data_IF_148523159383
#
_entry.id   IF_148523159383
#
_cell.length_a   1.000
_cell.length_b   1.000
_cell.length_c   1.000
_cell.angle_alpha   90.00
_cell.angle_beta   90.00
_cell.angle_gamma   90.00
#
_symmetry.space_group_name_H-M   'P 1'
#
loop_
_entity.id
_entity.type
_entity.pdbx_description
1 polymer ?
#
# COMPACT_ATOMS: atom_id res chain seq x y z
N UNK A 1 -5.67 -21.66 -37.22
CA UNK A 1 -4.41 -21.07 -36.21
C UNK A 1 -4.79 -20.31 -35.29
N UNK A 2 -4.94 -21.40 -34.08
CA UNK A 2 -5.67 -20.74 -32.99
C UNK A 2 -4.36 -20.02 -32.09
N UNK A 3 -5.07 -18.51 -31.95
CA UNK A 3 -4.01 -17.86 -30.74
C UNK A 3 -4.55 -18.47 -29.33
N UNK A 4 -3.50 -18.65 -28.85
CA UNK A 4 -3.41 -19.16 -26.89
C UNK A 4 -3.69 -17.46 -26.06
N UNK A 5 -4.94 -18.04 -25.13
CA UNK A 5 -5.16 -17.50 -24.83
C UNK A 5 -3.96 -17.09 -23.26
N UNK A 6 -3.32 -16.14 -23.02
CA UNK A 6 -2.24 -16.37 -21.21
C UNK A 6 -3.47 -16.20 -20.21
N UNK A 7 -3.27 -17.68 -19.75
CA UNK A 7 -3.92 -17.98 -18.58
C UNK A 7 -3.15 -17.13 -17.20
N UNK A 8 -3.79 -15.92 -16.15
CA UNK A 8 -3.25 -15.60 -15.39
C UNK A 8 -2.70 -16.86 -14.32
N UNK A 9 -1.78 -16.82 -14.00
CA UNK A 9 -0.96 -17.89 -13.19
C UNK A 9 -1.44 -17.26 -11.15
N UNK A 10 -2.41 -17.72 -11.32
CA UNK A 10 -2.98 -17.24 -9.53
C UNK A 10 -1.77 -18.14 -8.87
N UNK A 11 -0.83 -17.59 -7.93
CA UNK A 11 0.05 -18.25 -7.34
C UNK A 11 -0.49 -18.86 -5.96
N UNK A 12 -0.56 -20.00 -6.42
CA UNK A 12 -0.59 -21.82 -5.60
C UNK A 12 0.37 -21.53 -4.61
N UNK A 13 0.24 -21.42 -3.16
CA UNK A 13 1.02 -21.42 -2.19
C UNK A 13 2.09 -22.60 -2.45
N UNK A 14 3.68 -22.11 -2.22
CA UNK A 14 4.90 -22.48 -1.93
C UNK A 14 4.80 -23.44 -0.67
N UNK A 15 4.13 -23.50 0.41
CA UNK A 15 3.91 -23.76 1.71
C UNK A 15 4.12 -25.32 1.55
N UNK A 16 3.12 -26.05 0.46
CA UNK A 16 3.24 -26.95 -0.30
C UNK A 16 4.48 -27.66 -0.43
N UNK A 17 5.29 -26.72 -0.78
CA UNK A 17 6.99 -27.78 -1.25
C UNK A 17 8.06 -27.15 0.22
N UNK A 18 7.65 -26.40 1.02
CA UNK A 18 8.73 -26.47 2.37
C UNK A 18 7.58 -27.84 3.34
N UNK A 19 6.39 -27.94 3.25
CA UNK A 19 6.30 -28.80 3.78
C UNK A 19 6.74 -30.37 3.42
N UNK A 20 6.64 -30.66 2.00
CA UNK A 20 6.99 -31.76 1.48
C UNK A 20 8.43 -31.62 1.68
N UNK A 21 9.40 -30.41 1.65
CA UNK A 21 11.14 -30.57 1.85
C UNK A 21 10.97 -31.57 3.74
N UNK A 22 10.67 -31.12 4.18
CA UNK A 22 10.62 -31.18 5.64
C UNK A 22 9.56 -32.45 6.28
N UNK A 23 9.49 -32.98 5.10
CA UNK A 23 8.41 -34.21 5.49
C UNK A 23 7.35 -34.79 6.97
N UNK A 24 6.73 -33.19 7.32
CA UNK A 24 5.93 -32.81 8.09
C UNK A 24 4.94 -32.69 7.51
N UNK A 25 3.80 -33.65 7.91
CA UNK A 25 2.30 -33.29 8.21
C UNK A 25 1.92 -31.91 8.29
N UNK A 26 1.22 -31.43 7.22
CA UNK A 26 0.40 -30.08 7.53
C UNK A 26 -0.18 -30.32 8.81
N UNK A 27 -0.02 -29.10 9.62
CA UNK A 27 -0.73 -29.38 11.25
C UNK A 27 -2.39 -29.17 10.43
N UNK A 28 -3.61 -30.44 10.55
CA UNK A 28 -4.79 -29.93 10.49
C UNK A 28 -5.82 -28.92 11.25
N UNK A 29 -5.05 -27.75 11.28
CA UNK A 29 -5.56 -26.11 12.16
C UNK A 29 -7.42 -26.73 12.07
N UNK A 30 -7.62 -27.34 13.75
CA UNK A 30 -9.31 -27.41 13.85
C UNK A 30 -9.77 -25.60 13.30
N UNK A 31 -10.47 -26.00 11.95
CA UNK A 31 -10.37 -24.35 11.37
C UNK A 31 -12.34 -24.57 12.04
N UNK A 32 -12.24 -23.37 12.68
CA UNK A 32 -13.65 -23.41 13.55
C UNK A 32 -14.57 -22.66 11.36
N UNK A 33 -15.17 -23.61 11.59
CA UNK A 33 -15.92 -22.81 10.13
C UNK A 33 -16.60 -21.55 10.69
N UNK A 34 -16.15 -20.41 9.64
CA UNK A 34 -16.59 -18.93 9.58
C UNK A 34 -18.36 -19.35 9.41
N UNK A 35 -18.84 -18.60 9.99
CA UNK A 35 -20.37 -18.63 9.15
C UNK A 35 -20.41 -17.45 8.64
N UNK A 36 -21.03 -17.58 7.77
CA UNK A 36 -21.41 -16.51 6.36
C UNK A 36 -22.86 -15.45 6.75
N UNK A 37 -22.41 -14.86 6.89
CA UNK A 37 -23.94 -13.89 7.35
C UNK A 37 -24.37 -13.31 5.69
N UNK A 38 -25.25 -12.97 5.60
CA UNK A 38 -25.61 -12.05 4.12
C UNK A 38 -25.45 -10.65 4.97
N UNK A 39 -25.06 -9.68 4.28
CA UNK A 39 -24.37 -8.13 4.73
C UNK A 39 -25.82 -7.51 5.46
N UNK A 40 -27.15 -7.85 4.64
CA UNK A 40 -28.36 -7.22 5.17
C UNK A 40 -29.07 -7.70 6.28
N UNK A 41 -28.66 -9.14 7.05
CA UNK A 41 -28.67 -9.82 8.37
C UNK A 41 -27.38 -10.31 9.10
N UNK A 42 -26.37 -9.13 8.54
CA UNK A 42 -25.36 -9.27 9.64
C UNK A 42 -25.67 -8.70 10.72
N UNK A 43 -24.66 -8.96 11.77
CA UNK A 43 -25.23 -8.32 13.11
C UNK A 43 -24.30 -7.08 14.05
N UNK A 44 -23.54 -6.59 12.13
CA UNK A 44 -22.67 -5.57 12.68
C UNK A 44 -23.54 -4.43 11.87
N UNK A 45 -23.61 -3.03 11.98
CA UNK A 45 -24.12 -1.89 12.01
C UNK A 45 -23.54 -1.58 10.26
N UNK A 46 -22.64 -1.04 10.51
CA UNK A 46 -21.71 -0.73 9.43
C UNK A 46 -21.78 -1.65 8.32
N UNK A 47 -21.55 -3.08 8.64
CA UNK A 47 -21.76 -3.92 7.21
C UNK A 47 -23.63 -3.52 6.97
N UNK A 48 -24.00 -3.59 7.21
CA UNK A 48 -25.86 -3.43 6.93
C UNK A 48 -25.86 -1.78 5.94
N UNK A 49 -24.88 -0.96 6.93
CA UNK A 49 -25.19 0.59 6.14
C UNK A 49 -24.48 0.33 4.87
N UNK A 50 -23.06 -0.16 4.70
CA UNK A 50 -22.44 -0.28 3.47
C UNK A 50 -23.36 -0.89 2.58
N UNK A 51 -23.67 -2.20 2.89
CA UNK A 51 -24.89 -2.66 1.98
C UNK A 51 -26.04 -1.73 1.49
N UNK A 52 -26.52 -0.98 2.14
CA UNK A 52 -27.52 0.08 1.86
C UNK A 52 -27.33 1.17 0.69
N UNK A 53 -25.58 1.86 1.01
CA UNK A 53 -24.90 2.30 -0.16
C UNK A 53 -25.04 1.67 -0.83
N UNK A 54 -24.28 0.49 -1.48
CA UNK A 54 -24.04 -0.22 -2.59
C UNK A 54 -25.55 -0.71 -3.20
N UNK A 55 -26.82 -0.59 -2.48
CA UNK A 55 -28.19 -0.71 -3.19
C UNK A 55 -28.12 0.64 -3.90
N UNK A 56 -28.03 1.97 -3.12
CA UNK A 56 -28.51 3.23 -3.92
C UNK A 56 -27.14 3.60 -5.00
N UNK A 57 -26.52 2.77 -4.79
CA UNK A 57 -24.90 3.77 -5.84
C UNK A 57 -24.83 2.76 -7.08
N UNK A 58 -24.72 1.28 -7.12
CA UNK A 58 -24.36 -0.07 -7.95
C UNK A 58 -25.36 0.23 -8.46
N UNK A 59 -24.71 -0.41 -10.05
CA UNK A 59 -25.71 -0.93 -10.88
C UNK A 59 -25.56 -2.29 -10.78
N UNK A 60 -26.65 -3.18 -11.45
CA UNK A 60 -26.53 -4.50 -11.70
C UNK A 60 -25.41 -4.47 -13.45
N UNK A 61 -24.84 -5.34 -13.38
CA UNK A 61 -23.76 -5.49 -14.82
C UNK A 61 -24.97 -5.95 -15.78
N UNK A 62 -25.68 -6.76 -15.60
CA UNK A 62 -26.61 -6.85 -16.49
C UNK A 62 -27.74 -6.07 -17.00
N UNK A 63 -28.22 -5.38 -16.08
CA UNK A 63 -29.33 -4.87 -16.50
C UNK A 63 -29.05 -3.32 -16.38
N UNK A 64 -28.54 -2.81 -15.56
CA UNK A 64 -28.01 -0.99 -15.36
C UNK A 64 -29.17 -0.75 -14.08
N UNK A 65 -29.82 -1.26 -13.62
CA UNK A 65 -30.98 -1.34 -12.70
C UNK A 65 -29.77 -1.22 -11.70
N UNK A 66 -30.66 -0.44 -10.49
CA UNK A 66 -30.28 -0.73 -9.25
C UNK A 66 -30.28 -1.88 -8.72
N UNK A 67 -28.75 -2.04 -8.02
CA UNK A 67 -28.98 -3.60 -7.12
C UNK A 67 -29.87 -3.57 -6.11
N UNK A 68 -30.45 -5.14 -5.80
CA UNK A 68 -31.10 -5.72 -4.64
C UNK A 68 -31.05 -7.19 -4.85
N UNK A 69 -30.97 -8.06 -4.97
CA UNK A 69 -30.61 -8.93 -5.07
C UNK A 69 -29.93 -9.52 -4.21
N UNK A 70 -29.73 -10.49 -3.17
CA UNK A 70 -28.31 -10.72 -2.50
C UNK A 70 -27.83 -12.24 -3.35
N UNK A 71 -26.57 -11.89 -3.42
CA UNK A 71 -25.92 -13.63 -4.39
C UNK A 71 -26.12 -14.51 -3.20
N UNK A 72 -26.71 -15.30 -3.41
CA UNK A 72 -26.84 -16.55 -2.52
C UNK A 72 -25.61 -17.37 -1.70
N UNK A 73 -24.40 -17.42 -2.67
CA UNK A 73 -23.12 -17.48 -2.37
C UNK A 73 -22.23 -16.93 -1.55
N UNK A 74 -21.89 -15.79 -1.83
CA UNK A 74 -21.49 -14.61 -1.86
C UNK A 74 -21.80 -13.85 -0.13
N UNK A 75 -23.51 -13.79 -0.16
CA UNK A 75 -24.13 -12.93 0.69
C UNK A 75 -24.19 -11.50 0.77
N UNK A 76 -23.38 -11.13 -0.41
CA UNK A 76 -22.76 -9.72 -1.62
C UNK A 76 -24.58 -9.00 -2.52
N UNK A 77 -24.96 -8.06 -2.23
CA UNK A 77 -26.03 -7.50 -2.92
C UNK A 77 -25.00 -7.09 -3.84
N UNK A 78 -25.42 -7.86 -5.55
CA UNK A 78 -24.62 -7.61 -6.59
C UNK A 78 -25.51 -7.35 -7.96
N UNK A 79 -26.41 -8.01 -8.47
CA UNK A 79 -27.58 -7.87 -8.93
C UNK A 79 -29.35 -6.99 -8.80
N UNK A 80 -29.92 -6.83 -9.81
CA UNK A 80 -31.39 -6.43 -9.85
C UNK A 80 -31.89 -7.35 -9.29
N UNK A 81 -32.04 -8.60 -10.23
CA UNK A 81 -33.27 -9.92 -9.46
C UNK A 81 -32.27 -11.08 -9.99
N UNK A 82 -32.92 -12.31 -9.40
CA UNK A 82 -32.33 -13.88 -10.04
C UNK A 82 -31.92 -14.16 -11.20
N UNK A 83 -32.80 -13.87 -12.14
CA UNK A 83 -32.67 -13.78 -13.66
C UNK A 83 -31.22 -13.06 -13.66
N UNK A 84 -30.96 -11.72 -13.60
CA UNK A 84 -30.20 -11.04 -13.73
C UNK A 84 -28.46 -11.33 -13.51
N UNK A 85 -29.08 -12.51 -12.18
CA UNK A 85 -27.92 -13.23 -11.69
C UNK A 85 -27.39 -14.57 -12.43
N UNK A 86 -28.56 -14.81 -13.04
CA UNK A 86 -27.81 -16.38 -13.77
C UNK A 86 -27.77 -16.08 -14.87
N UNK A 87 -28.31 -15.20 -15.67
CA UNK A 87 -28.42 -14.44 -16.99
C UNK A 87 -26.42 -13.86 -16.81
N UNK A 88 -25.61 -13.31 -15.92
CA UNK A 88 -24.40 -13.34 -15.88
C UNK A 88 -23.01 -14.52 -16.00
N UNK A 89 -23.11 -14.65 -17.46
CA UNK A 89 -21.99 -15.71 -17.69
C UNK A 89 -20.62 -15.60 -17.09
N UNK A 90 -20.18 -14.32 -17.44
CA UNK A 90 -18.77 -13.50 -16.89
C UNK A 90 -18.74 -13.84 -15.37
N UNK A 91 -19.52 -13.14 -14.18
CA UNK A 91 -19.93 -13.30 -13.05
C UNK A 91 -19.01 -15.10 -12.73
N UNK A 92 -20.15 -15.94 -13.28
CA UNK A 92 -19.74 -17.74 -13.31
C UNK A 92 -19.01 -18.03 -13.27
N UNK A 93 -18.31 -18.12 -14.47
CA UNK A 93 -17.11 -17.87 -15.36
C UNK A 93 -16.05 -18.02 -14.79
N UNK A 94 -15.91 -16.27 -14.07
CA UNK A 94 -14.41 -15.78 -12.73
C UNK A 94 -14.46 -16.38 -11.39
N UNK A 95 -15.93 -17.01 -11.49
CA UNK A 95 -16.31 -17.19 -9.77
C UNK A 95 -15.80 -16.00 -9.01
N UNK A 96 -16.38 -14.73 -9.71
CA UNK A 96 -16.23 -13.74 -8.30
C UNK A 96 -17.00 -14.08 -7.51
N UNK A 97 -18.21 -14.75 -7.21
CA UNK A 97 -19.04 -15.18 -6.18
C UNK A 97 -18.06 -15.98 -4.63
N UNK A 98 -17.03 -16.20 -5.13
CA UNK A 98 -15.82 -17.34 -4.33
C UNK A 98 -15.12 -16.07 -3.81
N UNK A 99 -14.74 -15.15 -4.37
CA UNK A 99 -13.99 -13.79 -4.34
C UNK A 99 -14.94 -12.97 -3.50
N UNK A 100 -16.06 -12.43 -3.95
CA UNK A 100 -16.96 -11.82 -2.45
C UNK A 100 -17.18 -13.09 -1.92
N UNK A 101 -17.48 -13.92 -1.26
CA UNK A 101 -17.37 -14.69 0.07
C UNK A 101 -16.32 -14.46 0.74
N UNK A 102 -15.36 -14.67 0.14
CA UNK A 102 -13.44 -14.18 0.56
C UNK A 102 -14.03 -12.93 1.70
N UNK A 103 -14.33 -11.49 0.56
CA UNK A 103 -14.29 -10.71 1.18
C UNK A 103 -15.19 -10.02 2.25
N UNK A 104 -16.73 -10.82 2.08
CA UNK A 104 -18.12 -11.19 3.25
C UNK A 104 -17.35 -11.71 4.39
N UNK A 105 -16.65 -12.88 4.42
CA UNK A 105 -16.47 -13.05 5.75
C UNK A 105 -15.18 -13.00 5.97
N UNK A 106 -13.90 -12.19 5.66
CA UNK A 106 -12.89 -10.62 6.12
C UNK A 106 -13.52 -9.70 6.90
N UNK A 107 -14.36 -9.24 6.24
CA UNK A 107 -15.22 -8.57 6.90
C UNK A 107 -15.74 -8.66 8.34
N UNK A 108 -16.57 -9.33 8.29
CA UNK A 108 -16.88 -10.18 9.66
C UNK A 108 -15.57 -10.92 10.57
N UNK A 109 -14.52 -11.38 9.96
CA UNK A 109 -13.94 -11.39 11.07
C UNK A 109 -13.10 -10.14 11.48
N UNK A 110 -12.76 -9.43 10.86
CA UNK A 110 -12.05 -8.02 11.79
C UNK A 110 -12.99 -7.90 12.39
N UNK A 111 -14.60 -7.67 12.59
CA UNK A 111 -15.55 -7.13 13.32
C UNK A 111 -15.94 -8.27 14.53
N UNK A 112 -15.35 -9.67 14.08
CA UNK A 112 -15.34 -10.56 15.30
C UNK A 112 -14.92 -10.23 16.89
N UNK A 113 -13.88 -9.42 16.83
CA UNK A 113 -13.64 -8.84 18.20
C UNK A 113 -12.30 -10.24 19.13
N UNK A 114 -12.14 -11.42 17.55
CA UNK A 114 -11.16 -12.29 18.22
C UNK A 114 -9.84 -11.70 18.34
N UNK A 115 -9.43 -12.40 19.20
CA UNK A 115 -7.98 -12.01 19.53
C UNK A 115 -6.88 -12.01 18.45
N UNK A 116 -6.33 -11.15 17.87
CA UNK A 116 -5.96 -11.35 16.50
C UNK A 116 -4.03 -11.62 17.12
N UNK A 117 -3.91 -12.46 17.04
CA UNK A 117 -2.54 -13.13 17.37
C UNK A 117 -1.53 -12.52 16.01
N UNK A 118 -2.30 -12.36 14.93
CA UNK A 118 -1.09 -11.66 13.53
C UNK A 118 -0.68 -9.93 13.99
N UNK A 119 -1.34 -9.74 15.06
CA UNK A 119 -0.93 -8.28 15.80
C UNK A 119 -0.16 -8.31 16.52
N UNK A 120 0.57 -9.52 17.33
CA UNK A 120 1.60 -9.86 17.59
C UNK A 120 2.68 -9.93 17.05
N UNK A 121 3.48 -8.42 16.83
CA UNK A 121 4.55 -8.18 15.61
C UNK A 121 6.08 -8.52 16.68
N UNK A 122 6.84 -9.46 15.86
CA UNK A 122 8.48 -9.71 16.78
C UNK A 122 9.31 -8.39 16.87
N UNK A 123 10.09 -8.46 17.81
CA UNK A 123 10.88 -7.00 18.30
C UNK A 123 12.06 -7.37 17.44
N UNK A 124 13.39 -6.79 18.10
CA UNK A 124 14.61 -6.52 17.31
C UNK A 124 14.84 -7.95 16.99
N UNK A 125 15.97 -8.10 15.88
CA UNK A 125 16.57 -9.64 15.67
C UNK A 125 17.90 -9.37 16.14
N UNK A 126 18.48 -10.84 16.27
CA UNK A 126 19.94 -10.81 16.23
C UNK A 126 20.96 -9.96 14.62
N UNK A 127 21.71 -9.57 15.26
CA UNK A 127 22.62 -9.38 13.69
C UNK A 127 23.09 -9.97 12.90
N UNK A 128 22.80 -11.39 13.22
CA UNK A 128 23.58 -12.56 12.29
C UNK A 128 22.23 -12.58 11.24
N UNK A 129 21.00 -12.83 11.87
CA UNK A 129 19.97 -12.72 11.11
C UNK A 129 19.90 -12.00 10.03
N UNK A 130 19.44 -12.45 8.95
CA UNK A 130 19.15 -11.54 7.39
C UNK A 130 17.89 -11.77 7.01
N UNK A 131 16.69 -11.11 7.04
CA UNK A 131 15.76 -10.86 6.64
C UNK A 131 15.88 -10.99 4.67
N UNK A 132 14.48 -11.90 4.55
CA UNK A 132 14.26 -11.88 3.27
C UNK A 132 13.05 -11.45 2.70
N UNK A 133 13.34 -10.48 1.81
CA UNK A 133 12.15 -9.30 1.20
C UNK A 133 11.84 -10.08 -0.30
N UNK A 134 11.56 -11.37 -0.21
CA UNK A 134 11.07 -11.80 -2.19
C UNK A 134 10.07 -11.72 -1.85
N UNK A 135 9.60 -12.76 -0.66
CA UNK A 135 7.59 -12.68 -0.27
C UNK A 135 7.56 -12.58 0.89
N UNK A 136 5.83 -12.55 0.46
CA UNK A 136 5.44 -12.28 1.99
C UNK A 136 5.66 -13.14 3.63
N UNK A 137 5.79 -14.44 2.51
CA UNK A 137 5.82 -15.88 3.32
C UNK A 137 7.56 -16.08 4.11
N UNK A 138 8.72 -15.50 3.18
CA UNK A 138 9.93 -15.66 3.46
C UNK A 138 9.70 -14.58 4.81
N UNK A 139 9.54 -13.13 4.58
CA UNK A 139 9.61 -12.16 5.54
C UNK A 139 8.72 -12.35 6.78
N UNK A 140 8.02 -13.28 6.84
CA UNK A 140 7.65 -13.74 8.19
C UNK A 140 7.96 -14.05 8.35
N UNK A 141 9.03 -15.90 7.96
CA UNK A 141 9.44 -16.57 8.41
C UNK A 141 11.00 -16.44 8.90
N UNK A 142 11.38 -15.58 7.84
CA UNK A 142 13.13 -15.00 8.52
C UNK A 142 12.50 -13.70 9.60
N UNK A 143 11.47 -13.05 10.14
CA UNK A 143 11.15 -12.12 11.07
C UNK A 143 10.88 -12.75 12.42
N UNK A 144 10.45 -14.03 12.33
CA UNK A 144 9.98 -14.77 13.83
C UNK A 144 8.53 -14.18 13.84
N UNK A 145 7.43 -13.81 12.48
CA UNK A 145 6.32 -13.86 12.95
C UNK A 145 6.03 -15.41 13.43
N UNK A 146 4.36 -15.16 14.20
CA UNK A 146 3.57 -16.56 14.29
C UNK A 146 2.73 -16.31 13.38
N UNK A 147 2.97 -17.88 12.82
CA UNK A 147 3.00 -18.89 11.52
C UNK A 147 1.56 -18.58 11.20
N UNK A 148 1.41 -17.85 10.16
CA UNK A 148 0.29 -17.54 9.47
C UNK A 148 -0.61 -18.65 8.50
N UNK A 149 -0.84 -19.36 9.54
CA UNK A 149 -1.58 -21.03 8.73
C UNK A 149 -2.64 -20.69 7.56
N UNK A 150 -3.39 -19.46 8.09
CA UNK A 150 -5.06 -19.17 7.64
C UNK A 150 -4.37 -18.02 6.88
N UNK A 151 -5.27 -17.98 5.21
CA UNK A 151 -5.47 -16.58 4.41
C UNK A 151 -5.75 -15.64 5.12
N UNK A 152 -7.17 -15.89 6.00
CA UNK A 152 -7.54 -14.74 7.10
C UNK A 152 -6.42 -14.13 7.60
N UNK A 153 -5.54 -14.58 8.15
CA UNK A 153 -4.15 -14.11 9.18
C UNK A 153 -3.46 -13.73 8.55
N UNK A 154 -2.74 -14.29 7.22
CA UNK A 154 -2.59 -13.53 5.89
C UNK A 154 -2.84 -12.04 5.75
N UNK A 155 -4.47 -12.27 5.57
CA UNK A 155 -5.25 -10.92 4.97
C UNK A 155 -5.00 -9.95 6.18
N UNK A 156 -5.43 -10.53 7.46
CA UNK A 156 -4.92 -9.23 8.37
C UNK A 156 -4.05 -8.71 8.78
N UNK A 157 -2.84 -9.34 8.34
CA UNK A 157 -1.58 -8.97 8.94
C UNK A 157 -0.58 -8.35 7.72
N UNK A 158 -1.04 -8.06 6.29
CA UNK A 158 -0.63 -7.48 4.98
C UNK A 158 -1.53 -6.72 5.49
N UNK A 159 -2.82 -6.07 5.51
CA UNK A 159 -3.28 -5.28 5.58
C UNK A 159 -2.86 -3.88 6.28
N UNK A 160 -1.98 -4.19 6.97
CA UNK A 160 -1.63 -3.20 8.11
C UNK A 160 0.12 -3.06 7.72
N UNK A 161 0.67 -4.13 7.48
CA UNK A 161 1.79 -3.92 7.30
C UNK A 161 2.34 -3.48 5.72
N UNK A 162 1.53 -3.90 4.37
CA UNK A 162 1.44 -3.25 3.20
C UNK A 162 2.42 -2.22 3.20
N UNK A 163 1.61 -0.88 4.05
CA UNK A 163 2.38 0.72 3.88
C UNK A 163 4.09 0.49 3.91
N UNK A 164 4.19 0.45 5.24
CA UNK A 164 5.88 0.29 5.79
C UNK A 164 6.25 -0.53 4.89
N UNK A 165 5.85 -2.06 4.99
CA UNK A 165 7.16 -2.78 4.43
C UNK A 165 6.89 -2.88 2.70
N UNK A 166 6.22 -1.96 1.61
CA UNK A 166 6.32 -1.27 0.05
C UNK A 166 7.44 -0.65 0.12
N UNK A 167 7.63 0.56 1.10
CA UNK A 167 8.78 1.19 1.18
C UNK A 167 9.96 0.83 1.81
N UNK A 168 10.24 0.08 3.36
CA UNK A 168 10.87 -1.22 3.09
C UNK A 168 11.33 -1.46 2.03
N UNK A 169 10.75 -2.21 1.29
CA UNK A 169 11.43 -2.89 0.23
C UNK A 169 11.97 -2.52 -0.66
N UNK A 170 11.74 -1.16 -1.28
CA UNK A 170 12.36 -0.62 -1.87
C UNK A 170 13.66 -0.27 -1.29
N UNK A 171 13.91 0.06 -0.32
CA UNK A 171 14.93 1.13 0.34
C UNK A 171 15.99 -0.12 0.86
N UNK A 172 15.65 -0.83 1.18
CA UNK A 172 16.57 -1.83 1.78
C UNK A 172 17.01 -2.64 0.77
N UNK A 173 18.77 -3.01 1.54
CA UNK A 173 19.78 -3.15 0.71
C UNK A 173 19.53 -4.50 -0.38
N UNK A 174 18.92 -5.39 0.21
CA UNK A 174 18.57 -6.39 -0.38
C UNK A 174 16.98 -6.32 -0.86
N UNK A 175 17.02 -5.12 -1.98
CA UNK A 175 15.57 -5.25 -2.08
C UNK A 175 15.26 -6.28 -3.64
N UNK A 176 14.08 -6.89 -3.76
CA UNK A 176 13.70 -7.74 -4.28
C UNK A 176 13.28 -7.08 -6.12
N UNK A 177 13.44 -5.60 -6.11
CA UNK A 177 13.34 -4.82 -7.04
C UNK A 177 14.76 -4.78 -7.89
N UNK A 178 14.64 -5.59 -9.24
CA UNK A 178 16.07 -5.65 -9.95
C UNK A 178 16.15 -4.27 -10.81
N UNK A 179 17.44 -4.00 -11.38
CA UNK A 179 17.58 -2.95 -12.68
C UNK A 179 16.92 -3.82 -13.80
N UNK A 180 16.53 -2.78 -14.81
CA UNK A 180 16.99 -3.21 -16.61
C UNK A 180 17.72 -4.32 -16.93
N UNK A 181 17.84 -5.46 -18.19
CA UNK A 181 16.67 -5.83 -18.58
C UNK A 181 15.69 -6.85 -17.78
N UNK A 182 16.24 -7.16 -16.43
CA UNK A 182 15.52 -8.00 -15.85
C UNK A 182 14.38 -7.71 -14.80
N UNK A 183 14.59 -6.30 -14.53
CA UNK A 183 13.72 -5.89 -13.39
C UNK A 183 13.01 -4.73 -13.79
N UNK A 184 11.90 -3.90 -13.12
CA UNK A 184 11.77 -2.97 -13.37
C UNK A 184 11.92 -1.39 -13.16
N UNK A 185 13.25 -1.32 -12.36
CA UNK A 185 14.29 -0.19 -12.24
C UNK A 185 14.91 0.32 -13.38
N UNK A 186 14.83 1.46 -13.54
CA UNK A 186 15.36 2.19 -14.98
C UNK A 186 16.52 2.84 -14.42
N UNK A 187 17.34 2.92 -15.42
CA UNK A 187 19.24 3.35 -14.65
C UNK A 187 19.03 4.97 -14.07
N UNK A 188 17.99 5.39 -14.06
CA UNK A 188 17.78 6.41 -13.35
C UNK A 188 17.41 6.04 -12.16
N UNK A 189 16.18 5.26 -11.41
CA UNK A 189 15.92 4.39 -10.62
C UNK A 189 16.95 4.20 -9.69
N UNK A 190 17.69 3.37 -10.53
CA UNK A 190 18.70 2.43 -9.62
C UNK A 190 19.94 4.00 -9.10
N UNK A 191 20.06 4.92 -9.93
CA UNK A 191 20.49 6.17 -9.19
C UNK A 191 20.40 6.97 -8.03
N UNK A 192 18.53 6.77 -8.42
CA UNK A 192 17.85 7.52 -6.97
C UNK A 192 18.06 6.49 -5.82
N UNK A 193 17.86 5.13 -6.13
CA UNK A 193 17.75 4.67 -5.15
C UNK A 193 19.33 4.48 -4.11
N UNK A 194 20.17 4.50 -5.12
CA UNK A 194 21.80 3.80 -5.05
C UNK A 194 22.42 5.24 -3.77
N UNK A 195 21.38 6.83 -3.94
CA UNK A 195 21.95 7.70 -3.28
C UNK A 195 21.05 7.64 -2.22
N UNK A 196 20.11 7.00 -1.95
CA UNK A 196 19.10 6.71 -0.43
C UNK A 196 20.15 5.68 0.47
N UNK A 197 20.34 4.51 -0.20
CA UNK A 197 21.08 3.25 0.18
C UNK A 197 22.44 4.14 0.65
N UNK A 198 23.14 5.20 -0.08
CA UNK A 198 24.46 5.37 0.57
C UNK A 198 24.33 6.27 1.83
N UNK A 199 23.19 6.56 2.15
CA UNK A 199 22.80 7.20 3.36
C UNK A 199 22.28 6.08 4.28
N UNK A 200 21.54 4.97 4.23
CA UNK A 200 21.07 3.86 5.06
C UNK A 200 22.08 3.55 5.44
N UNK A 201 23.11 3.06 4.52
CA UNK A 201 24.18 1.92 4.30
C UNK A 201 25.55 2.50 3.75
N UNK A 202 25.87 3.41 4.73
CA UNK A 202 27.36 4.18 4.55
C UNK A 202 28.07 2.89 4.61
N UNK A 203 29.24 2.56 3.35
CA UNK A 203 30.95 1.76 3.32
C UNK A 203 31.18 2.44 4.53
N UNK A 204 32.13 1.59 4.77
CA UNK A 204 32.60 1.80 6.28
C UNK A 204 33.99 2.86 5.91
N UNK A 205 33.96 4.04 5.92
CA UNK A 205 34.56 5.04 5.85
C UNK A 205 35.21 5.02 7.28
N UNK A 206 36.23 5.21 7.74
CA UNK A 206 36.62 6.09 8.99
C UNK A 206 36.19 6.99 9.48
N UNK A 207 36.06 6.84 10.60
CA UNK A 207 34.92 7.41 11.72
C UNK A 207 35.12 8.81 11.32
N UNK A 208 36.22 9.92 10.71
CA UNK A 208 36.57 10.99 10.49
C UNK A 208 35.40 11.91 10.12
N UNK A 209 34.92 11.43 8.92
CA UNK A 209 34.46 12.39 8.17
C UNK A 209 32.47 11.60 7.55
N UNK A 210 32.26 10.35 8.43
CA UNK A 210 31.51 10.04 7.67
C UNK A 210 30.21 10.44 8.92
N UNK A 211 30.26 11.06 10.19
CA UNK A 211 29.78 11.88 11.26
C UNK A 211 28.79 12.88 10.47
N UNK A 212 29.15 13.59 9.96
CA UNK A 212 28.36 14.58 8.95
C UNK A 212 27.19 14.40 8.53
N UNK A 213 26.84 12.87 7.83
CA UNK A 213 25.82 12.33 7.44
C UNK A 213 24.74 11.72 8.15
N UNK A 214 25.23 11.18 9.50
CA UNK A 214 24.64 10.57 10.52
C UNK A 214 23.64 11.21 11.32
N UNK A 215 24.17 12.98 11.12
CA UNK A 215 23.03 13.95 11.92
C UNK A 215 21.82 14.17 11.78
N UNK A 216 21.26 13.76 10.42
CA UNK A 216 19.50 13.83 9.89
C UNK A 216 19.01 13.14 9.75
N UNK A 217 17.93 12.97 10.39
CA UNK A 217 17.35 11.78 9.67
C UNK A 217 16.36 11.23 8.24
N UNK A 218 16.33 10.17 7.91
CA UNK A 218 15.53 9.89 6.52
C UNK A 218 14.09 10.36 6.73
N UNK A 219 13.72 11.60 5.75
CA UNK A 219 12.34 11.91 5.55
C UNK A 219 11.70 10.93 4.59
N UNK A 220 10.41 10.67 5.31
CA UNK A 220 9.56 10.09 4.18
C UNK A 220 8.21 10.26 4.02
N UNK A 221 7.81 11.11 3.08
CA UNK A 221 6.44 12.00 2.59
C UNK A 221 5.77 10.92 2.39
N UNK A 222 4.47 10.75 3.27
CA UNK A 222 3.33 10.61 2.23
C UNK A 222 2.27 10.99 2.46
N UNK A 223 2.87 11.14 1.00
CA UNK A 223 1.62 12.53 0.12
C UNK A 223 0.12 11.86 0.31
N UNK A 224 -0.89 12.42 0.27
CA UNK A 224 -2.58 11.79 0.15
C UNK A 224 -2.59 11.31 1.72
N UNK A 225 -1.71 11.19 2.30
CA UNK A 225 -2.11 9.70 3.82
C UNK A 225 -3.84 10.22 4.25
N UNK A 226 -4.24 8.75 4.31
CA UNK A 226 -5.59 8.48 4.47
C UNK A 226 -5.67 7.20 5.63
N UNK A 227 -5.53 6.22 4.70
CA UNK A 227 -4.84 4.89 5.61
C UNK A 227 -4.09 4.46 6.26
N UNK A 228 -2.99 5.16 5.83
CA UNK A 228 -1.95 5.75 6.50
C UNK A 228 -1.62 6.23 7.56
N UNK A 229 -2.30 6.75 7.65
CA UNK A 229 -2.46 7.48 9.59
C UNK A 229 -2.99 6.87 9.82
N UNK A 230 -4.14 5.92 9.83
CA UNK A 230 -4.97 4.92 10.91
C UNK A 230 -3.88 3.91 11.27
N UNK A 231 -2.65 3.94 10.79
CA UNK A 231 -1.76 3.10 11.43
C UNK A 231 -1.12 3.11 12.47
N UNK A 232 -1.14 2.49 14.04
CA UNK A 232 -0.25 2.82 14.91
C UNK A 232 1.13 2.67 14.75
N UNK A 233 1.63 3.81 15.28
CA UNK A 233 3.09 4.15 15.41
C UNK A 233 4.05 2.37 15.36
N UNK A 234 3.58 1.76 16.62
CA UNK A 234 4.29 0.08 16.26
C UNK A 234 4.28 -0.80 15.36
N UNK A 235 3.42 -0.61 14.15
CA UNK A 235 3.39 -1.13 12.79
C UNK A 235 4.57 -0.51 11.82
N UNK A 236 4.99 0.76 12.12
CA UNK A 236 6.16 1.98 11.53
C UNK A 236 7.43 1.30 11.93
N UNK A 237 7.50 0.77 13.53
CA UNK A 237 8.61 0.21 14.12
C UNK A 237 8.95 -1.32 13.57
N UNK A 238 8.09 -1.70 12.94
CA UNK A 238 8.52 -3.46 11.63
C UNK A 238 9.65 -2.69 10.49
N UNK A 239 9.39 -1.55 10.34
CA UNK A 239 10.50 -0.62 9.09
C UNK A 239 11.56 -0.43 9.71
N UNK A 240 11.63 -0.16 10.95
CA UNK A 240 12.72 0.41 11.52
C UNK A 240 13.41 -0.37 11.99
N UNK A 241 13.31 -1.57 12.67
CA UNK A 241 13.67 -3.22 12.72
C UNK A 241 14.49 -3.52 11.53
N UNK A 242 14.25 -3.37 10.26
CA UNK A 242 15.07 -3.30 9.18
C UNK A 242 16.18 -2.48 8.93
N UNK A 243 16.15 -1.51 9.67
CA UNK A 243 17.59 -0.83 9.52
C UNK A 243 18.22 -0.20 10.56
N UNK A 244 18.42 -0.72 11.93
CA UNK A 244 19.00 -0.61 13.13
C UNK A 244 19.65 0.73 13.08
N UNK A 245 20.67 0.97 12.18
CA UNK A 245 21.37 2.07 12.33
C UNK A 245 20.80 3.41 12.16
N UNK A 246 19.66 3.37 11.36
CA UNK A 246 19.01 4.52 10.67
C UNK A 246 17.77 5.11 11.53
N UNK A 247 17.27 6.48 11.86
CA UNK A 247 16.88 6.98 12.11
C UNK A 247 15.41 7.77 10.79
N UNK A 248 14.25 7.47 11.44
CA UNK A 248 13.22 7.99 10.00
C UNK A 248 12.17 8.83 10.97
N UNK A 249 11.84 10.39 9.99
CA UNK A 249 10.76 10.90 10.36
C UNK A 249 9.77 10.96 9.26
N UNK A 250 8.35 10.57 9.86
CA UNK A 250 7.76 10.09 8.78
C UNK A 250 6.73 11.28 8.54
N UNK A 251 6.32 11.94 7.54
CA UNK A 251 5.22 13.15 7.22
C UNK A 251 4.36 12.86 6.41
N UNK A 252 3.66 12.25 7.18
CA UNK A 252 1.82 11.96 6.83
C UNK A 252 1.67 13.71 6.34
N UNK A 253 1.47 13.72 5.02
CA UNK A 253 0.36 14.94 4.45
C UNK A 253 -0.70 14.66 3.83
N UNK A 254 -1.63 15.19 3.92
CA UNK A 254 -2.83 15.66 3.67
C UNK A 254 -4.08 16.29 4.51
N UNK A 255 -5.39 16.41 4.13
CA UNK A 255 -5.74 17.09 5.04
C UNK A 255 -6.67 15.95 5.66
N UNK A 256 -6.93 14.59 5.27
CA UNK A 256 -7.20 13.53 6.35
C UNK A 256 -6.00 12.56 6.35
N UNK A 257 -4.58 13.43 7.10
CA UNK A 257 -3.62 12.91 7.21
C UNK A 257 -3.47 12.47 9.04
N UNK A 258 -4.27 13.39 9.60
CA UNK A 258 -5.18 13.25 11.36
C UNK A 258 -6.33 12.19 11.26
N UNK A 259 -6.48 11.13 12.15
CA UNK A 259 -7.37 10.56 12.56
C UNK A 259 -7.35 10.81 14.10
N UNK A 260 -8.47 11.37 14.26
CA UNK A 260 -8.76 11.78 15.88
C UNK A 260 -9.55 10.54 16.57
N UNK A 261 -8.64 10.04 17.14
CA UNK A 261 -9.55 8.45 18.01
C UNK A 261 -10.94 8.71 19.04
N UNK A 262 -10.95 9.70 19.68
CA UNK A 262 -12.32 10.28 20.07
C UNK A 262 -13.25 10.84 19.49
N UNK A 263 -12.89 11.36 18.59
CA UNK A 263 -14.06 11.90 17.95
C UNK A 263 -14.53 10.62 16.70
N UNK A 264 -13.59 10.10 16.72
CA UNK A 264 -13.44 8.95 15.16
C UNK A 264 -13.77 9.58 13.87
N UNK A 265 -13.43 10.90 13.48
CA UNK A 265 -13.67 11.89 12.48
C UNK A 265 -11.86 12.00 11.85
N UNK A 266 -11.42 11.89 11.02
CA UNK A 266 -10.89 13.14 10.34
C UNK A 266 -10.72 14.33 10.10
N UNK A 267 -9.40 14.94 11.47
CA UNK A 267 -9.93 16.55 11.84
C UNK A 267 -8.85 17.21 11.18
N UNK A 268 -8.55 18.51 11.61
CA UNK A 268 -7.60 18.97 11.61
C UNK A 268 -6.76 18.81 12.88
N UNK A 269 -5.37 19.10 13.05
CA UNK A 269 -4.60 19.38 13.83
C UNK A 269 -4.96 20.42 14.98
N UNK A 270 -5.27 20.33 16.35
CA UNK A 270 -5.20 21.89 17.66
C UNK A 270 -4.19 21.93 17.71
N UNK A 271 -2.88 22.40 16.64
CA UNK A 271 -1.38 22.63 16.86
C UNK A 271 -1.78 24.53 16.03
N UNK A 272 -1.45 25.00 16.60
CA UNK A 272 -1.76 26.41 15.97
C UNK A 272 -0.55 26.94 15.07
N UNK A 273 -0.87 27.64 13.69
CA UNK A 273 -0.14 27.84 12.75
C UNK A 273 -0.31 26.82 11.56
N UNK A 274 -0.88 25.69 11.77
CA UNK A 274 -0.39 24.97 10.77
C UNK A 274 0.96 23.79 10.96
N UNK A 275 1.22 24.18 12.13
CA UNK A 275 2.56 23.10 12.20
C UNK A 275 2.33 21.30 12.36
N UNK A 276 2.82 21.27 11.88
CA UNK A 276 2.53 19.57 12.52
C UNK A 276 2.68 18.91 13.74
N UNK A 277 1.57 18.16 14.18
CA UNK A 277 1.28 17.12 15.46
C UNK A 277 2.95 16.27 14.88
N UNK A 278 3.45 16.29 16.13
CA UNK A 278 4.74 15.37 16.12
C UNK A 278 4.38 14.14 17.43
N UNK A 279 4.47 12.73 16.74
CA UNK A 279 3.91 11.96 17.59
C UNK A 279 5.21 11.15 17.52
N UNK A 280 6.20 11.13 18.80
CA UNK A 280 7.64 10.42 19.08
C UNK A 280 7.23 8.94 19.75
N UNK A 281 7.29 8.24 18.72
CA UNK A 281 6.93 6.73 19.29
C UNK A 281 8.11 6.03 19.82
N UNK A 282 9.07 6.07 19.26
CA UNK A 282 10.49 5.64 19.33
C UNK A 282 11.74 6.44 19.31
N UNK A 283 12.69 6.64 19.69
CA UNK A 283 14.22 7.25 18.89
C UNK A 283 14.50 6.87 17.76
N UNK A 284 14.02 5.81 16.93
CA UNK A 284 14.38 5.36 15.94
C UNK A 284 12.93 6.15 15.00
N UNK A 285 11.73 6.27 15.33
CA UNK A 285 10.68 6.70 14.42
C UNK A 285 9.75 7.96 15.41
N UNK A 286 9.67 8.88 14.20
CA UNK A 286 8.72 10.46 14.57
C UNK A 286 8.19 10.14 13.43
N UNK A 287 6.60 9.93 14.01
CA UNK A 287 5.35 10.60 12.74
C UNK A 287 5.14 11.88 13.12
N UNK A 288 5.09 12.64 11.75
CA UNK A 288 4.98 14.26 11.40
C UNK A 288 3.27 14.27 10.69
N UNK A 289 2.31 14.94 11.37
CA UNK A 289 1.06 14.58 10.44
C UNK A 289 0.71 16.08 10.23
N UNK A 290 0.75 16.33 8.85
CA UNK A 290 0.60 17.68 8.17
C UNK A 290 -0.86 17.45 7.62
N UNK A 291 -1.96 18.73 8.24
CA UNK A 291 -3.04 18.21 7.75
C UNK A 291 -3.52 18.82 5.83
N UNK A 292 -2.17 20.02 6.14
CA UNK A 292 -2.21 20.53 4.91
C UNK A 292 -2.21 19.93 3.65
N UNK A 293 -2.74 20.63 2.24
CA UNK A 293 -1.90 20.08 0.84
C UNK A 293 -0.86 20.27 0.89
N UNK A 294 -0.30 19.59 -0.05
CA UNK A 294 1.62 19.21 -0.12
C UNK A 294 1.90 20.90 -0.93
N UNK A 295 1.29 21.31 -1.86
CA UNK A 295 1.65 22.28 -2.46
C UNK A 295 1.62 24.18 -1.25
N UNK A 296 0.83 23.64 -0.32
CA UNK A 296 0.29 24.99 0.32
C UNK A 296 1.67 24.20 0.99
N UNK A 297 1.48 23.37 1.70
CA UNK A 297 3.11 23.09 2.68
C UNK A 297 4.59 23.32 2.08
N UNK A 298 4.70 23.58 0.64
CA UNK A 298 5.69 23.34 -0.14
C UNK A 298 5.94 25.20 -0.32
N UNK A 299 5.05 26.22 -0.52
CA UNK A 299 4.44 27.10 -0.63
C UNK A 299 5.02 28.05 0.85
N UNK A 300 4.69 27.49 1.66
CA UNK A 300 4.99 27.53 3.30
C UNK A 300 6.51 27.59 3.49
N UNK A 301 7.08 26.86 3.35
CA UNK A 301 8.72 26.68 3.23
C UNK A 301 8.86 25.69 4.20
N UNK A 302 8.22 24.93 5.19
CA UNK A 302 8.41 24.27 6.24
C UNK A 302 9.10 23.10 6.04
N UNK A 303 8.79 22.27 4.95
CA UNK A 303 9.49 21.14 4.61
C UNK A 303 10.98 21.26 3.99
N UNK A 304 11.11 22.70 3.93
CA UNK A 304 12.39 22.79 2.91
C UNK A 304 13.43 22.85 4.17
N UNK A 305 14.77 22.35 3.81
CA UNK A 305 15.64 21.97 2.54
C UNK A 305 15.30 20.31 1.93
N UNK A 306 14.92 20.10 0.63
CA UNK A 306 14.94 19.09 0.18
C UNK A 306 16.20 18.64 -0.34
N UNK A 307 16.33 16.94 0.20
CA UNK A 307 17.84 16.26 0.02
C UNK A 307 17.16 14.82 -0.58
N UNK A 308 17.91 14.79 -1.76
CA UNK A 308 17.58 13.52 -2.93
C UNK A 308 18.55 12.03 -1.62
N UNK A 309 19.13 12.24 -1.16
CA UNK A 309 20.12 11.54 -0.05
C UNK A 309 19.47 11.12 1.22
N UNK A 310 18.25 11.76 1.07
CA UNK A 310 17.71 11.67 2.80
C UNK A 310 16.00 11.78 2.94
N UNK A 311 15.54 12.03 1.52
CA UNK A 311 14.19 12.39 1.60
C UNK A 311 13.60 11.63 0.37
N UNK A 312 12.32 10.94 0.68
CA UNK A 312 11.86 10.32 -0.33
C UNK A 312 10.16 10.45 -0.15
N UNK A 313 9.59 10.21 -1.31
CA UNK A 313 7.75 10.61 -1.73
C UNK A 313 7.36 8.89 -1.79
N UNK A 314 6.74 8.72 -1.35
CA UNK A 314 5.69 8.08 -1.09
C UNK A 314 4.00 8.43 -1.28
N UNK A 315 3.39 8.28 -2.56
CA UNK A 315 1.90 8.57 -3.15
C UNK A 315 1.03 7.31 -2.61
N UNK A 316 0.09 6.54 -2.19
CA UNK A 316 -0.58 5.56 -1.67
C UNK A 316 -1.94 6.14 -2.37
N UNK A 317 -2.33 5.77 -3.84
CA UNK A 317 -3.24 5.45 -4.38
C UNK A 317 -3.74 7.29 -4.68
N UNK A 318 -2.88 7.73 -5.10
CA UNK A 318 -3.21 9.35 -5.12
C UNK A 318 -4.62 9.71 -5.81
N UNK A 319 -4.82 9.04 -7.05
CA UNK A 319 -6.07 8.88 -7.77
C UNK A 319 -5.45 10.51 -9.00
N UNK A 320 -5.12 10.79 -9.29
CA UNK A 320 -4.31 12.40 -10.05
C UNK A 320 -5.40 12.55 -11.13
N UNK A 321 -6.49 11.73 -11.48
CA UNK A 321 -7.23 12.02 -12.70
C UNK A 321 -8.45 12.10 -11.60
N UNK A 322 -8.39 12.27 -10.24
CA UNK A 322 -10.03 12.45 -9.57
C UNK A 322 -10.52 13.55 -9.48
N UNK A 323 -11.61 13.83 -8.21
CA UNK A 323 -11.47 15.42 -8.07
C UNK A 323 -10.17 16.16 -7.46
N UNK A 324 -9.68 15.47 -6.65
CA UNK A 324 -7.87 16.23 -6.01
C UNK A 324 -7.33 16.48 -7.42
N UNK A 325 -7.15 15.89 -8.75
CA UNK A 325 -6.74 16.57 -9.76
C UNK A 325 -6.01 18.16 -9.68
N UNK A 326 -7.11 19.50 -9.57
CA UNK A 326 -6.69 20.61 -9.05
C UNK A 326 -5.49 20.61 -7.98
N UNK A 327 -5.14 19.86 -7.08
CA UNK A 327 -4.47 19.70 -6.03
C UNK A 327 -3.09 18.90 -6.36
N UNK A 328 -3.15 17.87 -7.00
CA UNK A 328 -1.77 17.16 -7.54
C UNK A 328 -1.46 18.24 -9.00
N UNK A 329 -2.04 18.55 -9.84
CA UNK A 329 -1.60 20.18 -10.53
C UNK A 329 -1.06 21.21 -10.28
N UNK A 330 -0.90 21.44 -8.84
CA UNK A 330 -0.40 22.72 -8.30
C UNK A 330 1.12 21.76 -7.14
N UNK A 331 0.65 20.94 -6.56
CA UNK A 331 1.51 20.00 -6.22
C UNK A 331 3.14 18.96 -6.98
N UNK A 332 2.63 19.10 -8.37
CA UNK A 332 3.18 18.26 -9.00
C UNK A 332 5.06 19.26 -9.89
N UNK A 333 4.99 20.53 -9.80
CA UNK A 333 5.86 21.72 -9.75
C UNK A 333 6.63 21.35 -8.65
N UNK A 334 6.29 21.11 -7.10
CA UNK A 334 7.06 21.28 -6.02
C UNK A 334 7.67 19.93 -6.03
N UNK A 335 7.39 18.74 -6.53
CA UNK A 335 7.59 17.49 -6.19
C UNK A 335 8.72 17.25 -7.25
N UNK A 336 8.54 17.78 -8.76
CA UNK A 336 10.01 17.92 -9.57
C UNK A 336 11.03 18.68 -9.29
N UNK A 337 10.50 19.91 -8.77
CA UNK A 337 11.67 20.47 -8.11
C UNK A 337 12.58 20.08 -6.76
N UNK A 338 12.06 19.02 -6.06
CA UNK A 338 12.45 18.50 -4.95
C UNK A 338 13.36 17.15 -5.39
N UNK A 339 13.79 16.90 -6.86
CA UNK A 339 14.74 15.98 -7.29
C UNK A 339 14.66 14.65 -6.55
N UNK A 340 13.59 14.37 -5.35
CA UNK A 340 13.64 13.14 -4.60
C UNK A 340 12.93 12.26 -5.55
N UNK A 341 13.22 10.79 -4.99
CA UNK A 341 11.83 9.91 -5.95
C UNK A 341 10.54 10.13 -5.66
N UNK A 342 9.76 9.59 -6.34
CA UNK A 342 8.71 9.76 -6.16
C UNK A 342 7.59 8.56 -6.69
N UNK A 343 7.37 7.80 -5.59
CA UNK A 343 6.59 6.56 -5.45
C UNK A 343 5.40 6.73 -5.67
N UNK A 344 4.62 5.91 -6.40
CA UNK A 344 2.80 5.70 -6.99
C UNK A 344 2.95 4.42 -6.37
N UNK A 345 1.45 4.31 -5.49
CA UNK A 345 0.79 2.86 -5.67
C UNK A 345 -0.87 2.59 -6.36
N UNK A 346 -0.95 1.64 -6.84
CA UNK A 346 -2.31 1.59 -7.54
C UNK A 346 -2.86 0.06 -7.12
N UNK A 347 -4.66 -0.17 -7.08
CA UNK A 347 -4.97 -1.08 -7.19
C UNK A 347 -4.84 -2.27 -8.03
N UNK A 348 -4.78 -1.59 -9.25
CA UNK A 348 -4.80 -2.11 -10.37
C UNK A 348 -3.75 -1.53 -11.76
N UNK A 349 -3.09 -2.63 -12.38
CA UNK A 349 -1.90 -2.49 -13.37
C UNK A 349 -2.26 -1.34 -14.03
N UNK A 350 -3.79 -1.30 -14.69
CA UNK A 350 -4.89 -0.37 -15.49
C UNK A 350 -4.90 1.16 -15.19
N UNK A 351 -4.98 1.20 -13.41
CA UNK A 351 -4.74 2.37 -13.24
C UNK A 351 -3.69 2.72 -12.60
N UNK A 352 -2.53 2.22 -12.00
CA UNK A 352 -1.44 2.67 -12.45
C UNK A 352 -1.00 2.96 -13.92
N UNK A 353 -1.47 2.54 -15.28
CA UNK A 353 -1.07 3.00 -16.52
C UNK A 353 -1.97 4.44 -17.01
N UNK A 354 -3.03 4.42 -16.07
CA UNK A 354 -3.60 5.18 -16.14
C UNK A 354 -3.19 6.76 -15.49
N UNK A 355 -2.73 6.74 -14.34
CA UNK A 355 -1.70 7.42 -13.94
C UNK A 355 -0.47 7.98 -14.20
N UNK A 356 0.12 6.55 -14.65
CA UNK A 356 1.44 6.93 -15.62
C UNK A 356 1.18 7.71 -16.80
N UNK A 357 0.11 7.61 -17.61
CA UNK A 357 -0.37 8.44 -18.19
C UNK A 357 -0.77 9.81 -18.69
N UNK A 358 -1.33 10.10 -17.69
CA UNK A 358 -1.49 11.44 -17.23
C UNK A 358 -0.43 12.12 -16.71
N UNK A 359 0.41 11.31 -16.16
CA UNK A 359 2.18 12.26 -15.74
C UNK A 359 2.54 12.28 -17.69
N UNK A 360 2.64 11.45 -17.81
CA UNK A 360 3.00 11.94 -19.46
C UNK A 360 2.65 12.76 -20.52
N UNK A 361 1.17 13.02 -20.46
CA UNK A 361 0.11 13.98 -21.31
C UNK A 361 0.64 15.55 -20.22
N UNK A 362 0.97 15.41 -19.24
CA UNK A 362 1.19 16.75 -18.41
C UNK A 362 2.07 17.27 -19.15
N UNK A 363 2.15 19.18 -19.20
CA UNK A 363 2.95 19.68 -19.56
C UNK A 363 4.36 19.65 -19.24
N UNK A 364 4.30 19.25 -17.65
CA UNK A 364 6.15 19.52 -16.93
C UNK A 364 6.12 17.88 -17.50
N UNK A 365 5.79 16.51 -18.28
CA UNK A 365 6.35 15.63 -18.49
C UNK A 365 8.05 15.59 -19.08
N UNK A 366 8.10 16.49 -19.77
CA UNK A 366 9.89 16.53 -20.30
C UNK A 366 10.67 16.92 -18.87
N UNK A 367 10.18 17.05 -17.68
CA UNK A 367 11.02 17.42 -17.08
C UNK A 367 10.92 16.36 -15.72
N UNK A 368 10.66 15.31 -15.82
CA UNK A 368 10.40 14.17 -15.28
C UNK A 368 11.10 13.20 -15.88
N UNK A 369 11.68 12.01 -15.14
CA UNK A 369 12.23 10.56 -15.57
C UNK A 369 11.35 9.77 -14.73
N UNK A 370 11.02 8.34 -15.37
CA UNK A 370 10.91 7.98 -14.67
C UNK A 370 11.90 6.48 -14.25
N UNK A 371 11.73 6.18 -12.62
CA UNK A 371 12.30 5.78 -11.53
C UNK A 371 12.67 4.00 -11.92
N UNK A 372 10.57 4.12 -11.79
CA UNK A 372 10.46 2.67 -12.26
C UNK A 372 8.96 2.46 -13.07
N UNK A 373 9.27 1.72 -13.95
CA UNK A 373 8.11 1.09 -14.61
C UNK A 373 6.46 0.45 -13.57
N UNK A 374 5.50 0.83 -13.96
CA UNK A 374 4.34 -0.03 -13.11
C UNK A 374 4.78 -1.20 -13.62
N UNK A 375 4.77 -2.02 -11.98
CA UNK A 375 5.12 -3.44 -12.21
C UNK A 375 4.29 -4.00 -10.51
N UNK A 376 4.07 -5.31 -10.27
CA UNK A 376 3.41 -5.64 -9.01
C UNK A 376 4.58 -5.54 -7.71
N UNK A 377 3.31 -5.23 -6.53
CA UNK A 377 4.09 -4.49 -5.48
C UNK A 377 4.12 -6.68 -4.56
N UNK A 378 5.25 -6.43 -4.13
CA UNK A 378 5.77 -7.90 -3.84
C UNK A 378 4.97 -7.77 -2.53
N UNK A 379 4.98 -6.94 -1.64
CA UNK A 379 4.27 -6.48 -0.13
C UNK A 379 3.04 -5.82 -0.75
N UNK A 380 2.62 -6.07 -1.27
CA UNK A 380 0.83 -5.88 -1.73
C UNK A 380 -0.41 -6.61 -0.65
N UNK A 381 -1.50 -5.80 0.09
CA UNK A 381 -1.95 -6.77 0.67
C UNK A 381 -2.97 -7.48 0.10
N UNK A 382 -2.86 -8.85 0.76
CA UNK A 382 -3.58 -9.99 0.20
C UNK A 382 -5.04 -10.22 0.78
N UNK A 383 -5.43 -9.05 1.60
CA UNK A 383 -6.79 -9.20 1.83
C UNK A 383 -7.40 -8.18 0.32
N UNK A 384 -8.97 -9.14 0.22
CA UNK A 384 -9.81 -8.44 -0.81
C UNK A 384 -10.34 -7.73 -0.19
N UNK A 385 -10.82 -6.44 -1.17
CA UNK A 385 -12.11 -5.57 -1.10
C UNK A 385 -12.62 -5.05 -2.24
N UNK A 386 -14.16 -4.83 -2.09
CA UNK A 386 -14.93 -4.58 -3.36
C UNK A 386 -14.57 -3.13 -3.36
N UNK A 387 -15.45 -2.98 -4.89
CA UNK A 387 -15.50 -1.10 -5.44
C UNK A 387 -17.13 -0.83 -4.78
N UNK A 388 -17.32 0.01 -3.89
CA UNK A 388 -18.90 0.07 -3.37
C UNK A 388 -19.60 0.16 -4.85
N UNK A 389 -19.21 0.88 -5.79
CA UNK A 389 -19.95 1.47 -6.97
C UNK A 389 -19.97 -0.11 -7.92
N UNK A 390 -19.40 -0.73 -7.47
CA UNK A 390 -19.56 -1.89 -8.67
C UNK A 390 -19.07 -3.31 -7.85
N UNK A 391 -19.69 -3.79 -6.79
CA UNK A 391 -19.69 -4.70 -6.20
C UNK A 391 -19.45 -5.96 -6.59
N UNK A 392 -18.91 -6.25 -8.32
CA UNK A 392 -18.87 -7.21 -8.80
C UNK A 392 -17.04 -7.30 -8.74
N UNK A 393 -16.38 -5.95 -8.57
CA UNK A 393 -15.25 -5.71 -8.78
C UNK A 393 -14.57 -5.93 -7.35
N UNK A 394 -13.49 -6.62 -7.27
CA UNK A 394 -12.47 -6.46 -6.46
C UNK A 394 -11.17 -5.83 -6.61
N UNK A 395 -10.44 -6.04 -5.20
CA UNK A 395 -9.05 -4.81 -5.32
C UNK A 395 -8.15 -5.10 -4.64
N UNK A 396 -7.32 -5.41 -4.09
CA UNK A 396 -6.16 -4.97 -3.23
C UNK A 396 -5.52 -4.41 -3.63
N UNK A 397 -5.02 -3.50 -1.99
CA UNK A 397 -4.52 -2.23 -1.96
C UNK A 397 -2.93 -2.58 -2.00
N UNK A 398 -2.58 -1.76 -2.27
CA UNK A 398 -1.41 -1.73 -2.76
C UNK A 398 -1.02 -2.47 -3.77
N UNK A 399 -1.19 -3.40 -5.05
CA UNK A 399 -1.33 -4.36 -6.03
C UNK A 399 0.04 -3.80 -6.96
N UNK A 400 -0.09 -2.78 -7.19
CA UNK A 400 1.18 -2.50 -7.88
C UNK A 400 1.42 -0.97 -7.88
N UNK A 401 3.11 -1.02 -8.14
CA UNK A 401 3.66 0.43 -7.92
C UNK A 401 4.51 0.44 -9.34
N UNK A 402 4.75 1.91 -8.99
CA UNK A 402 5.53 2.39 -10.22
C UNK A 402 6.56 3.96 -9.58
N UNK A 403 7.78 4.70 -10.12
CA UNK A 403 8.13 5.51 -9.26
C UNK A 403 8.96 6.66 -10.83
N UNK A 404 8.49 7.93 -10.35
CA UNK A 404 9.02 9.44 -11.37
C UNK A 404 10.05 10.38 -10.15
N UNK A 405 10.97 10.38 -10.45
CA UNK A 405 11.79 12.21 -10.42
C UNK A 405 11.93 12.98 -11.23
N UNK A 406 12.04 14.32 -10.66
CA UNK A 406 12.71 15.68 -11.69
C UNK A 406 13.68 15.24 -12.36
N UNK A 407 14.13 15.81 -13.42
CA UNK A 407 15.48 16.03 -13.45
C UNK A 407 16.13 16.57 -13.31
N UNK A 408 17.14 16.49 -12.73
CA UNK A 408 18.51 17.22 -12.65
C UNK A 408 18.84 18.01 -13.30
N UNK A 409 18.92 18.21 -14.53
CA UNK A 409 19.44 19.00 -15.28
C UNK A 409 18.49 20.18 -15.99
N UNK A 410 18.77 21.14 -15.50
CA UNK A 410 17.85 22.56 -16.03
C UNK A 410 18.65 22.56 -17.69
N UNK A 411 17.70 22.27 -19.05
CA UNK A 411 18.19 22.17 -20.19
C UNK A 411 18.18 23.90 -20.48
N UNK A 412 19.91 23.82 -20.38
CA UNK A 412 20.03 25.16 -21.02
C UNK A 412 19.66 25.23 -22.27
N UNK A 413 17.91 26.66 -22.18
CA UNK A 413 17.72 26.71 -23.98
C UNK A 413 19.11 27.53 -24.20
N UNK A 414 19.45 26.53 -25.14
CA UNK A 414 20.46 27.68 -26.10
C UNK A 414 19.76 28.65 -27.10
#
# INVERSE_FOLDING_TARGET
>A
MAMLAKTQRVSTRQLSFLWRMLALEQPQSQEKERVLYKWDESPYEDIRTRAAYIRAMAKCPVTKKPVEYVCPVSGIPTHHSEEAWLADTDYHANKTYDKLKKVNLYEHDIRSGRKFDEFLFPKEQSKDNTTNLSNWDSYFYTRDFMPMNTEYNLAAATKVLTYPMTIAALLHKFSPYHGEPKGPLTVEGLKSLAALRYSLYPPYVKQTEAVTFKERPIRIFLLGAKMESMLPGYVWKQMGYLFPEARFEIHLVGPEAYFDREQRTFGKTNVDHGRALVDRYDDQITLHYHTHYFHELYDMGDLFPFDPYLDVFFAFHPGFQTADRVHWDKSLPGLLESKCGVFVTGYHLEDAQRELAWLQAHPLHDEMDVLMHPTQNLFACTKLDLVDTNPTETFNSNAVMFGVRGKRYHAIKT
#
